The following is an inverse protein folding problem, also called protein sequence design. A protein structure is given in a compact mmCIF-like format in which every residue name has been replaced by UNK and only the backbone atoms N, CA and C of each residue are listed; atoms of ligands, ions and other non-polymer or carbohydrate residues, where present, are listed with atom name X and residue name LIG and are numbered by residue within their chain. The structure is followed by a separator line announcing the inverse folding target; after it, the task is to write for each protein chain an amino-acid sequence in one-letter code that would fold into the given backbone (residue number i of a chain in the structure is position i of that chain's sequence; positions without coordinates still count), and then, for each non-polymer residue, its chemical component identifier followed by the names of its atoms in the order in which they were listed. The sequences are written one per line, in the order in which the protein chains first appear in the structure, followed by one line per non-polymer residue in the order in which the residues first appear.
data_IF_735408391600
#
_entry.id   IF_735408391600
#
_cell.length_a   1.000
_cell.length_b   1.000
_cell.length_c   1.000
_cell.angle_alpha   90.00
_cell.angle_beta   90.00
_cell.angle_gamma   90.00
#
_symmetry.space_group_name_H-M   'P 1'
#
loop_
_entity.id
_entity.type
_entity.pdbx_description
1 polymer ?
#
# COMPACT_ATOMS: atom_id res chain seq x y z
N UNK A 1 -18.61 24.41 5.98
CA UNK A 1 -17.71 24.35 4.64
C UNK A 1 -16.67 25.69 5.04
N UNK A 2 -15.57 24.90 5.93
CA UNK A 2 -14.39 26.15 5.88
C UNK A 2 -12.76 25.92 4.59
N UNK A 3 -12.41 26.48 4.78
CA UNK A 3 -11.24 26.22 3.74
C UNK A 3 -10.20 24.89 4.09
N UNK A 4 -10.06 24.61 5.52
CA UNK A 4 -9.30 24.02 6.39
C UNK A 4 -9.82 22.53 6.11
N UNK A 5 -11.40 22.49 6.09
CA UNK A 5 -12.21 21.18 5.51
C UNK A 5 -12.17 20.97 4.08
N UNK A 6 -12.37 22.08 3.32
CA UNK A 6 -12.07 22.02 1.88
C UNK A 6 -10.66 20.98 1.21
N UNK A 7 -9.58 22.04 1.97
CA UNK A 7 -8.02 21.06 1.82
C UNK A 7 -7.78 20.04 2.59
N UNK A 8 -8.76 19.27 3.28
CA UNK A 8 -9.00 18.30 3.98
C UNK A 8 -9.41 16.83 3.07
N UNK A 9 -10.70 17.58 3.01
CA UNK A 9 -11.48 16.72 2.09
C UNK A 9 -10.70 16.11 0.46
N UNK A 10 -10.25 17.37 -0.52
CA UNK A 10 -9.22 17.22 -1.16
C UNK A 10 -8.28 16.44 -1.57
N UNK A 11 -7.35 16.67 -0.34
CA UNK A 11 -6.33 15.46 0.02
C UNK A 11 -6.67 14.37 0.29
N UNK A 12 -7.60 13.88 1.05
CA UNK A 12 -8.35 12.48 1.25
C UNK A 12 -8.75 11.86 0.21
N UNK A 13 -9.57 12.34 -0.62
CA UNK A 13 -10.18 12.05 -1.77
C UNK A 13 -9.71 11.86 -3.06
N UNK A 14 -8.52 12.78 -3.03
CA UNK A 14 -7.81 12.77 -4.08
C UNK A 14 -6.57 11.81 -4.42
N UNK A 15 -6.57 11.30 -2.61
CA UNK A 15 -5.50 9.84 -2.28
C UNK A 15 -6.16 8.93 -2.51
N UNK A 16 -7.26 8.68 -2.42
CA UNK A 16 -8.20 7.52 -2.43
C UNK A 16 -8.09 6.96 -4.04
N UNK A 17 -8.68 8.20 -5.31
CA UNK A 17 -9.05 8.74 -6.49
C UNK A 17 -7.16 7.91 -6.88
N UNK A 18 -6.40 8.20 -6.54
CA UNK A 18 -5.03 8.26 -6.88
C UNK A 18 -4.61 6.78 -6.85
N UNK A 19 -4.81 6.02 -5.65
CA UNK A 19 -4.43 4.98 -5.15
C UNK A 19 -5.45 4.39 -5.52
N UNK A 20 -6.63 3.73 -5.98
CA UNK A 20 -7.63 3.29 -7.07
C UNK A 20 -6.95 3.04 -8.55
N UNK A 21 -6.93 3.89 -8.96
CA UNK A 21 -6.66 4.25 -10.29
C UNK A 21 -5.15 3.69 -10.61
N UNK A 22 -4.55 4.32 -9.93
CA UNK A 22 -2.75 3.29 -10.51
C UNK A 22 -2.75 2.46 -10.09
N UNK A 23 -3.51 1.40 -9.35
CA UNK A 23 -3.83 0.06 -8.74
C UNK A 23 -4.82 -0.59 -9.78
N UNK A 24 -5.41 -0.39 -10.51
CA UNK A 24 -6.57 -0.66 -11.70
C UNK A 24 -5.61 -0.62 -12.82
N UNK A 25 -4.74 0.83 -13.05
CA UNK A 25 -3.91 0.61 -14.48
C UNK A 25 -3.10 -0.76 -14.24
N UNK A 26 -2.34 -0.26 -13.36
CA UNK A 26 -0.88 -1.86 -12.86
C UNK A 26 -1.99 -3.13 -13.38
N UNK A 27 -3.02 -3.78 -12.87
CA UNK A 27 -3.56 -4.54 -12.35
C UNK A 27 -4.05 -4.53 -14.51
N UNK A 28 -4.08 -3.60 -15.00
CA UNK A 28 -4.65 -3.82 -16.20
C UNK A 28 -3.59 -4.34 -17.31
N UNK A 29 -2.59 -3.85 -16.88
CA UNK A 29 -1.35 -3.77 -17.53
C UNK A 29 -0.44 -5.54 -17.80
N UNK A 30 -1.26 -6.20 -16.70
CA UNK A 30 -0.77 -7.61 -15.99
C UNK A 30 -2.21 -8.59 -16.69
N UNK A 31 -1.91 -9.72 -17.56
CA UNK A 31 -2.56 -10.99 -17.78
C UNK A 31 -2.47 -11.50 -16.67
N UNK A 32 -2.44 -11.71 -15.36
CA UNK A 32 -1.97 -12.45 -14.07
C UNK A 32 -3.27 -11.33 -12.82
N UNK A 33 -3.90 -12.26 -11.69
CA UNK A 33 -4.70 -11.70 -10.17
C UNK A 33 -3.57 -11.25 -9.90
N UNK A 34 -3.70 -10.11 -9.56
CA UNK A 34 -2.59 -9.15 -7.99
C UNK A 34 -3.69 -8.92 -6.87
N UNK A 35 -2.80 -9.25 -5.93
CA UNK A 35 -3.27 -9.17 -4.68
C UNK A 35 -2.58 -7.50 -4.41
N UNK A 36 -3.14 -6.41 -4.11
CA UNK A 36 -3.48 -5.16 -3.30
C UNK A 36 -2.65 -5.04 -1.81
N UNK A 37 -1.57 -5.14 -1.03
CA UNK A 37 -0.88 -4.93 0.11
C UNK A 37 -0.34 -3.49 0.70
N UNK A 38 -1.22 -3.07 1.38
CA UNK A 38 -0.43 -1.91 2.25
C UNK A 38 0.21 -1.70 3.42
N UNK A 39 0.93 -1.18 3.84
CA UNK A 39 1.59 -1.09 5.14
C UNK A 39 2.13 0.87 4.82
N UNK A 40 2.76 0.93 6.39
CA UNK A 40 3.08 2.37 6.65
C UNK A 40 1.59 2.57 7.53
N UNK A 41 1.90 3.57 8.61
CA UNK A 41 1.27 4.05 9.57
C UNK A 41 -0.35 5.23 9.05
N UNK A 42 -0.33 5.35 7.62
CA UNK A 42 -1.70 5.72 7.30
C UNK A 42 -2.34 5.30 6.89
N UNK A 43 -1.68 4.02 5.90
CA UNK A 43 -2.72 2.65 5.64
C UNK A 43 -4.06 2.76 6.14
N UNK A 44 -3.98 2.61 7.93
CA UNK A 44 -5.59 2.34 8.19
C UNK A 44 -6.62 3.44 8.16
N UNK A 45 -6.10 4.89 7.50
CA UNK A 45 -6.88 5.74 7.70
C UNK A 45 -7.77 5.90 6.82
N UNK A 46 -7.05 5.06 5.55
CA UNK A 46 -7.96 5.06 3.93
C UNK A 46 -8.82 3.62 4.16
N UNK A 47 -8.18 2.47 4.90
CA UNK A 47 -8.99 1.58 4.61
C UNK A 47 -10.42 0.97 5.77
N UNK A 48 -10.15 2.34 6.36
CA UNK A 48 -11.59 2.61 7.07
C UNK A 48 -13.09 2.92 6.05
N UNK A 49 -12.54 3.97 5.15
CA UNK A 49 -12.97 4.32 4.60
C UNK A 49 -13.80 3.77 2.96
N UNK A 50 -12.50 2.93 2.21
CA UNK A 50 -12.95 2.55 1.11
C UNK A 50 -12.15 1.35 1.30
N UNK A 51 -12.24 0.24 0.25
CA UNK A 51 -11.99 -1.12 0.07
C UNK A 51 -10.55 -0.90 -1.04
N UNK A 52 -9.88 0.35 -0.78
CA UNK A 52 -8.30 -0.03 -1.49
C UNK A 52 -7.57 -0.52 -1.67
N UNK A 53 -7.43 -1.61 -0.74
CA UNK A 53 -6.22 -2.63 -0.45
C UNK A 53 -6.82 -4.20 -0.28
N UNK A 54 -6.67 -5.01 -0.41
CA UNK A 54 -6.92 -6.25 0.23
C UNK A 54 -6.51 -7.27 1.27
N UNK A 55 -5.48 -6.45 1.35
CA UNK A 55 -4.59 -6.56 2.94
C UNK A 55 -4.05 -5.67 3.88
N UNK A 56 -3.92 -5.50 4.89
CA UNK A 56 -2.87 -4.44 5.63
C UNK A 56 -1.69 -5.37 6.33
N UNK A 57 -0.03 -5.36 5.93
CA UNK A 57 0.96 -5.74 6.61
C UNK A 57 1.65 -4.12 7.07
N UNK A 58 1.44 -4.38 8.58
CA UNK A 58 2.29 -3.05 9.63
C UNK A 58 3.80 -3.22 9.49
N UNK A 59 4.33 -4.86 9.79
CA UNK A 59 5.77 -5.12 9.76
C UNK A 59 6.36 -5.49 8.62
N UNK A 60 5.99 -5.41 7.23
CA UNK A 60 5.88 -5.89 5.95
C UNK A 60 7.81 -5.72 5.48
N UNK A 61 8.25 -4.28 6.20
CA UNK A 61 9.46 -3.90 5.57
C UNK A 61 10.00 -4.81 6.87
N UNK A 62 9.37 -4.99 7.96
CA UNK A 62 10.59 -5.95 8.98
C UNK A 62 10.49 -7.41 8.72
N UNK A 63 9.37 -7.91 8.13
CA UNK A 63 9.20 -8.90 7.64
C UNK A 63 9.90 -9.41 6.27
N UNK A 64 10.22 -8.31 5.51
CA UNK A 64 11.35 -8.47 4.36
C UNK A 64 12.84 -8.38 4.93
N UNK A 65 13.19 -7.77 5.83
CA UNK A 65 15.12 -7.51 6.27
C UNK A 65 14.98 -8.98 6.79
N UNK A 66 13.96 -9.30 7.64
CA UNK A 66 14.39 -10.97 8.26
C UNK A 66 14.94 -11.86 7.34
N UNK A 67 13.77 -12.04 6.18
CA UNK A 67 13.68 -12.88 5.38
C UNK A 67 15.53 -12.66 4.73
N UNK A 68 15.34 -11.47 3.84
CA UNK A 68 16.87 -11.46 3.27
C UNK A 68 17.85 -11.25 4.43
N UNK A 69 18.27 -11.31 5.47
CA UNK A 69 19.09 -11.65 6.67
C UNK A 69 19.09 -12.80 5.82
N UNK A 70 18.39 -13.87 6.81
CA UNK A 70 18.05 -15.52 6.71
C UNK A 70 18.96 -16.34 5.35
N UNK A 71 18.17 -15.48 4.42
CA UNK A 71 18.87 -15.60 2.82
C UNK A 71 20.15 -15.49 3.06
N UNK A 72 20.84 -14.70 3.12
CA UNK A 72 22.07 -14.02 3.29
C UNK A 72 23.33 -15.18 4.08
N UNK A 73 22.53 -15.91 5.51
CA UNK A 73 22.90 -16.74 6.15
C UNK A 73 23.42 -18.00 5.66
N UNK A 74 22.74 -18.46 4.91
CA UNK A 74 21.97 -19.45 4.25
C UNK A 74 23.16 -19.69 2.62
N UNK A 75 23.04 -18.45 1.93
CA UNK A 75 23.98 -18.25 0.73
C UNK A 75 25.27 -17.29 1.11
N UNK A 76 25.90 -17.59 2.49
CA UNK A 76 27.23 -17.34 2.71
C UNK A 76 28.32 -16.84 1.01
N UNK A 77 28.25 -15.44 0.67
CA UNK A 77 28.82 -14.96 -0.48
C UNK A 77 29.66 -16.32 -1.59
N UNK A 78 28.82 -16.76 -2.75
CA UNK A 78 29.69 -17.41 -4.00
C UNK A 78 31.13 -16.77 -4.26
#
# INVERSE_FOLDING_TARGET
TNTVACIQSGVFWGYVGLVREVCARIKAERDRPMKIVATGGLAPLFQQSVDLFDTFEEDLTMHGLTVIHQHNKEHPSQ
#
